data_IF_178241902163
#
_entry.id   IF_178241902163
#
_cell.length_a   1.000
_cell.length_b   1.000
_cell.length_c   1.000
_cell.angle_alpha   90.00
_cell.angle_beta   90.00
_cell.angle_gamma   90.00
#
_symmetry.space_group_name_H-M   'P 1'
#
loop_
_entity.id
_entity.type
_entity.pdbx_description
1 polymer ?
#
# COMPACT_ATOMS: atom_id res chain seq x y z
N UNK A 1 9.29 -17.39 7.28
CA UNK A 1 8.62 -16.19 6.95
C UNK A 1 7.78 -15.96 5.21
N UNK A 2 7.74 -16.85 4.38
CA UNK A 2 7.05 -16.32 3.35
C UNK A 2 7.34 -15.13 2.54
N UNK A 3 8.17 -14.64 2.39
CA UNK A 3 8.56 -13.51 1.27
C UNK A 3 9.80 -14.27 0.74
N UNK A 4 10.47 -14.03 -0.58
CA UNK A 4 11.23 -14.07 -1.12
C UNK A 4 12.15 -12.49 -0.80
N UNK A 5 13.41 -12.51 -1.46
CA UNK A 5 14.06 -11.43 -1.32
C UNK A 5 13.13 -10.72 -2.04
N UNK A 6 13.07 -10.38 -2.96
CA UNK A 6 12.09 -9.60 -4.18
C UNK A 6 10.76 -9.06 -3.81
N UNK A 7 10.34 -10.28 -3.46
CA UNK A 7 8.85 -9.63 -2.67
C UNK A 7 9.43 -8.64 -1.75
N UNK A 8 10.22 -9.13 -0.65
CA UNK A 8 10.36 -8.10 0.66
C UNK A 8 11.30 -6.60 -0.41
N UNK A 9 11.96 -6.50 -1.28
CA UNK A 9 11.90 -5.24 -1.69
C UNK A 9 10.89 -4.60 -2.65
N UNK A 10 10.08 -5.41 -3.29
CA UNK A 10 8.88 -4.79 -4.10
C UNK A 10 7.60 -4.12 -2.83
N UNK A 11 8.09 -5.29 -1.91
CA UNK A 11 6.82 -4.64 -0.49
C UNK A 11 7.66 -3.24 -0.14
N UNK A 12 8.73 -3.06 0.18
CA UNK A 12 9.83 -2.14 0.83
C UNK A 12 9.00 -0.67 -0.60
N UNK A 13 9.73 -0.59 -1.51
CA UNK A 13 9.00 0.02 -2.54
C UNK A 13 7.65 0.61 -2.85
N UNK A 14 7.01 -0.65 -2.05
CA UNK A 14 5.69 0.34 -2.08
C UNK A 14 5.71 1.22 -1.01
N UNK A 15 5.44 0.58 0.14
CA UNK A 15 6.06 1.84 1.29
C UNK A 15 6.49 2.66 1.09
N UNK A 16 7.45 2.96 0.51
CA UNK A 16 8.61 4.06 -0.47
C UNK A 16 7.20 4.80 -1.05
N UNK A 17 6.59 4.31 -1.78
CA UNK A 17 5.91 5.52 -2.72
C UNK A 17 4.75 5.92 -1.96
N UNK A 18 4.16 5.04 -1.18
CA UNK A 18 3.26 5.68 -0.40
C UNK A 18 3.65 6.60 0.99
N UNK A 19 4.55 6.12 0.99
CA UNK A 19 4.78 7.38 2.01
C UNK A 19 5.53 8.76 1.20
N UNK A 20 6.42 8.72 0.49
CA UNK A 20 6.56 9.88 -0.79
C UNK A 20 5.08 10.44 -1.12
N UNK A 21 4.07 9.63 -1.10
CA UNK A 21 2.50 10.56 -1.50
C UNK A 21 2.09 10.87 -0.03
N UNK A 22 1.82 10.16 0.95
CA UNK A 22 1.98 11.30 2.36
C UNK A 22 2.43 12.20 2.15
N UNK A 23 3.97 12.68 2.19
CA UNK A 23 4.66 13.57 2.71
C UNK A 23 4.55 14.59 1.52
N UNK A 24 4.13 14.79 0.39
CA UNK A 24 4.12 15.61 -0.61
C UNK A 24 2.67 16.02 -0.18
N UNK A 25 1.33 14.98 -0.38
CA UNK A 25 0.34 15.55 -0.72
C UNK A 25 -0.30 15.50 0.52
N UNK A 26 -0.54 14.76 2.13
CA UNK A 26 -1.35 14.44 2.43
C UNK A 26 -1.42 15.65 4.08
N UNK A 27 -0.36 16.08 3.73
CA UNK A 27 -0.58 16.93 5.39
C UNK A 27 -0.95 16.17 6.60
N UNK A 28 -0.32 14.91 6.27
CA UNK A 28 -0.80 14.26 7.82
C UNK A 28 0.42 14.38 8.89
N UNK A 29 -0.01 13.96 10.06
CA UNK A 29 0.84 14.11 10.98
C UNK A 29 1.18 12.90 11.94
N UNK A 30 0.47 11.81 11.46
CA UNK A 30 0.35 10.21 11.71
C UNK A 30 0.61 9.24 10.70
N UNK A 31 1.10 8.56 10.70
CA UNK A 31 1.36 7.32 9.54
C UNK A 31 1.18 5.75 10.24
N UNK A 32 0.58 5.04 10.06
CA UNK A 32 0.63 3.93 10.68
C UNK A 32 0.96 2.73 9.86
N UNK A 33 1.82 1.99 9.63
CA UNK A 33 2.73 0.58 9.13
C UNK A 33 2.61 -0.29 9.49
N UNK A 34 1.61 -1.43 9.23
CA UNK A 34 1.79 -2.56 9.60
C UNK A 34 1.59 -4.00 8.28
N UNK A 35 2.68 -4.84 8.69
CA UNK A 35 2.88 -5.97 8.13
C UNK A 35 2.72 -7.46 9.06
N UNK A 36 1.98 -7.75 8.32
CA UNK A 36 1.37 -9.45 8.71
C UNK A 36 1.14 -10.09 7.75
N UNK A 37 1.14 -11.43 8.22
CA UNK A 37 1.22 -13.03 7.85
C UNK A 37 1.02 -14.08 7.81
N UNK A 38 -0.31 -15.07 7.16
CA UNK A 38 -0.56 -15.48 7.52
C UNK A 38 -0.60 -17.10 6.51
N UNK A 39 -1.04 -18.16 6.83
CA UNK A 39 -0.24 -19.56 5.70
C UNK A 39 -1.17 -19.14 4.36
N UNK A 40 -2.41 -17.93 4.12
CA UNK A 40 -2.26 -18.14 3.01
C UNK A 40 -2.12 -16.65 2.62
N UNK A 41 -2.05 -14.97 2.86
CA UNK A 41 -1.74 -13.99 2.78
C UNK A 41 -0.65 -13.31 3.56
N UNK A 42 -0.18 -12.98 2.78
CA UNK A 42 0.68 -11.37 3.16
C UNK A 42 0.07 -9.89 3.51
N UNK A 43 -0.26 -9.52 4.43
CA UNK A 43 -1.09 -7.68 4.29
C UNK A 43 0.14 -6.53 4.93
N UNK A 44 0.14 -5.83 3.87
CA UNK A 44 0.55 -4.65 4.10
C UNK A 44 -0.36 -3.13 4.52
N UNK A 45 -0.04 -2.65 5.29
CA UNK A 45 -1.43 -1.22 5.45
C UNK A 45 -0.07 -0.64 5.36
N UNK A 46 -0.94 0.82 5.13
CA UNK A 46 -0.06 1.81 5.34
C UNK A 46 -1.13 2.89 5.24
N UNK A 47 -1.48 3.43 6.92
CA UNK A 47 -2.42 4.60 6.65
C UNK A 47 -2.17 5.95 7.63
N UNK A 48 -3.14 6.99 7.18
CA UNK A 48 -2.14 7.81 7.32
C UNK A 48 -3.95 8.75 7.65
N UNK A 49 -3.48 9.99 8.51
CA UNK A 49 -4.78 11.40 8.91
C UNK A 49 -4.73 12.17 8.13
N UNK A 50 -3.98 12.08 7.17
CA UNK A 50 -4.08 13.01 6.27
C UNK A 50 -5.54 13.61 5.77
N UNK A 51 -5.20 14.86 4.88
CA UNK A 51 -6.37 15.44 3.77
C UNK A 51 -7.33 14.52 2.65
N UNK A 52 -6.62 13.25 3.15
CA UNK A 52 -7.72 12.18 2.00
C UNK A 52 -7.44 13.14 0.61
N UNK A 53 -8.04 12.03 -0.01
CA UNK A 53 -8.21 12.49 -1.50
C UNK A 53 -9.33 11.27 -1.93
N UNK A 54 -9.71 12.02 -3.36
CA UNK A 54 -10.62 11.02 -4.14
C UNK A 54 -10.40 10.11 -5.06
N UNK A 55 -10.62 8.93 -4.57
CA UNK A 55 -9.81 8.07 -4.95
C UNK A 55 -10.40 7.74 -6.60
N UNK A 56 -11.19 8.42 -6.89
CA UNK A 56 -12.01 8.18 -8.37
C UNK A 56 -11.55 9.49 -9.22
N UNK A 57 -10.68 10.35 -8.94
CA UNK A 57 -9.92 11.48 -9.39
C UNK A 57 -8.79 11.99 -9.69
N UNK A 58 -8.11 10.78 -8.52
CA UNK A 58 -6.45 11.30 -8.56
C UNK A 58 -5.66 10.26 -8.50
N UNK A 59 -6.16 8.61 -9.53
CA UNK A 59 -5.58 7.82 -9.58
C UNK A 59 -3.56 8.30 -10.20
N UNK A 60 -4.09 8.68 -11.62
CA UNK A 60 -2.55 8.60 -11.97
C UNK A 60 -1.63 9.72 -11.03
N UNK A 61 -2.41 11.06 -10.45
CA UNK A 61 -1.27 12.13 -9.90
C UNK A 61 -0.64 11.42 -8.69
N UNK A 62 -1.13 10.40 -7.96
CA UNK A 62 0.01 9.98 -6.75
C UNK A 62 0.75 8.61 -6.71
N UNK A 63 0.40 8.57 -7.70
CA UNK A 63 1.51 6.75 -8.09
C UNK A 63 0.68 5.41 -7.89
N UNK A 64 -0.45 5.38 -8.10
CA UNK A 64 -1.60 4.60 -7.06
C UNK A 64 -1.13 3.41 -8.79
N UNK A 65 -1.07 3.72 -9.61
CA UNK A 65 -1.02 2.43 -10.91
C UNK A 65 0.46 2.05 -10.70
N UNK A 66 1.18 2.61 -9.83
CA UNK A 66 2.56 1.73 -9.56
C UNK A 66 2.00 0.88 -8.48
N UNK A 67 1.77 1.25 -7.46
CA UNK A 67 1.65 0.44 -6.44
C UNK A 67 0.56 -0.89 -6.91
N UNK A 68 -0.25 -0.13 -7.53
CA UNK A 68 -1.11 -1.77 -8.38
C UNK A 68 -0.69 -2.61 -9.01
N UNK A 69 0.34 -2.45 -10.17
CA UNK A 69 0.91 -2.82 -10.75
C UNK A 69 2.03 -3.54 -9.93
N UNK A 70 2.32 -3.37 -9.37
CA UNK A 70 3.66 -4.38 -8.03
C UNK A 70 2.66 -5.04 -7.46
N UNK A 71 1.48 -4.81 -7.12
CA UNK A 71 1.10 -5.76 -6.33
C UNK A 71 0.73 -6.71 -7.09
N UNK A 72 0.51 -6.86 -8.17
CA UNK A 72 -0.28 -7.26 -9.22
C UNK A 72 0.62 -8.64 -9.80
N UNK A 73 1.81 -7.60 -9.92
CA UNK A 73 2.73 -9.08 -10.77
C UNK A 73 2.99 -9.60 -9.59
N UNK A 74 3.11 -10.08 -8.36
CA UNK A 74 2.58 -11.52 -7.34
C UNK A 74 1.49 -11.70 -7.27
N UNK A 75 0.69 -11.28 -7.86
CA UNK A 75 -0.73 -11.96 -7.95
C UNK A 75 -1.39 -11.61 -6.76
N UNK A 76 -0.97 -10.38 -6.40
CA UNK A 76 -1.95 -9.50 -5.09
C UNK A 76 -2.84 -8.45 -5.58
N UNK A 77 -3.39 -7.96 -4.43
CA UNK A 77 -3.89 -6.72 -4.98
C UNK A 77 -3.83 -5.49 -4.02
N UNK A 78 -4.03 -4.13 -4.44
CA UNK A 78 -3.53 -3.07 -3.66
C UNK A 78 -5.29 -2.56 -3.69
N UNK A 79 -5.31 -1.83 -2.31
CA UNK A 79 -7.15 -1.05 -2.19
C UNK A 79 -6.62 0.20 -1.61
N UNK A 80 -6.70 1.62 -1.89
CA UNK A 80 -6.49 2.69 -1.13
C UNK A 80 -8.62 3.02 -0.94
N UNK A 81 -8.54 3.15 0.30
CA UNK A 81 -9.71 3.85 0.88
C UNK A 81 -9.48 5.26 1.54
N UNK A 82 -9.88 6.21 0.54
CA UNK A 82 -9.67 7.58 1.04
C UNK A 82 -10.64 8.37 0.47
N UNK A 83 -10.99 9.31 1.68
CA UNK A 83 -11.95 10.26 1.23
C UNK A 83 -11.63 12.00 1.23
N UNK A 84 -11.57 12.87 1.21
CA UNK A 84 -11.31 14.34 1.83
C UNK A 84 -11.37 14.04 2.73
N UNK A 85 -10.46 14.89 3.57
CA UNK A 85 -10.73 14.96 5.12
C UNK A 85 -10.62 13.86 5.46
N UNK A 86 -10.93 13.13 5.43
CA UNK A 86 -10.73 11.45 6.22
C UNK A 86 -9.14 11.20 6.23
N UNK A 87 -8.50 11.30 5.60
CA UNK A 87 -7.06 10.34 5.44
C UNK A 87 -6.93 9.11 4.59
N UNK A 88 -6.05 8.26 4.49
CA UNK A 88 -5.68 7.19 3.42
C UNK A 88 -5.49 6.09 4.04
N UNK A 89 -5.98 5.28 4.18
CA UNK A 89 -5.78 3.41 3.81
C UNK A 89 -5.37 3.08 2.89
N UNK A 90 -4.05 2.60 2.35
CA UNK A 90 -3.70 1.75 1.54
C UNK A 90 -3.50 0.52 1.95
N UNK A 91 -4.36 -0.80 1.85
CA UNK A 91 -4.22 -2.20 2.07
C UNK A 91 -3.65 -2.99 1.06
N UNK A 92 -2.77 -4.17 0.85
CA UNK A 92 -2.12 -4.36 -0.34
C UNK A 92 -1.74 -5.51 0.30
N UNK A 93 -2.32 -7.11 -0.55
CA UNK A 93 -2.29 -8.05 0.00
C UNK A 93 -1.55 -8.70 -1.00
N UNK A 94 -1.31 -10.04 -0.72
CA UNK A 94 -0.36 -10.91 -1.42
C UNK A 94 -0.43 -11.75 -0.82
N UNK A 95 -0.33 -13.45 -2.33
CA UNK A 95 -0.49 -14.48 -1.66
C UNK A 95 0.66 -14.82 -1.17
N UNK A 96 0.78 -15.53 0.29
CA UNK A 96 1.95 -16.84 0.88
C UNK A 96 2.17 -16.97 0.14
N UNK A 97 4.15 -16.67 -0.53
CA UNK A 97 4.77 -17.78 -1.60
C UNK A 97 4.52 -18.91 -1.35
N UNK A 98 4.82 -19.08 0.60
CA UNK A 98 5.29 -20.74 0.26
C UNK A 98 3.83 -21.24 0.94
N UNK A 99 2.57 -20.83 0.68
CA UNK A 99 1.54 -21.01 0.94
C UNK A 99 1.53 -22.76 0.26
N UNK A 100 1.00 -23.60 0.98
CA UNK A 100 0.43 -24.83 -0.06
C UNK A 100 -1.13 -24.93 0.29
#
# INVERSE_FOLDING_TARGET
HGMSEKLRLDVFRIVQEQMSNIIKHAKANRVKIGLSQNKVDILLSVADNGIGFDVTKNAEGIGILNIKSRAAFYNGNADFVSKPGKGCVLTVSFPNEYSI
#
